data_IF_270587948954
#
_entry.id   IF_270587948954
#
_cell.length_a   1.000
_cell.length_b   1.000
_cell.length_c   1.000
_cell.angle_alpha   90.00
_cell.angle_beta   90.00
_cell.angle_gamma   90.00
#
_symmetry.space_group_name_H-M   'P 1'
#
loop_
_entity.id
_entity.type
_entity.pdbx_description
1 polymer ?
#
# COMPACT_ATOMS: atom_id res chain seq x y z
N UNK A 1 -1.03 2.90 -28.84
CA UNK A 1 -0.64 3.49 -27.78
C UNK A 1 -1.44 3.44 -26.53
N UNK A 2 -1.20 3.02 -25.25
CA UNK A 2 -1.54 2.90 -24.18
C UNK A 2 -1.90 4.47 -24.00
N UNK A 3 -1.99 4.80 -23.75
CA UNK A 3 -2.61 6.49 -22.99
C UNK A 3 -2.44 6.22 -21.74
N UNK A 4 -1.38 7.33 -21.39
CA UNK A 4 -0.94 7.48 -20.03
C UNK A 4 -1.90 7.61 -19.30
N UNK A 5 -2.65 6.93 -18.17
CA UNK A 5 -3.80 7.36 -17.43
C UNK A 5 -3.42 8.61 -16.33
N UNK A 6 -2.67 8.70 -16.14
CA UNK A 6 -2.33 9.79 -15.22
C UNK A 6 -2.15 11.45 -16.22
N UNK A 7 -1.65 11.39 -17.30
CA UNK A 7 -1.74 12.13 -18.78
C UNK A 7 -3.45 12.69 -18.87
N UNK A 8 -3.94 11.75 -18.96
CA UNK A 8 -5.32 11.51 -19.96
C UNK A 8 -6.00 12.18 -18.22
N UNK A 9 -5.70 12.03 -17.17
CA UNK A 9 -6.73 12.51 -15.88
C UNK A 9 -6.62 13.89 -16.00
N UNK A 10 -5.11 14.15 -15.66
CA UNK A 10 -4.40 15.27 -16.01
C UNK A 10 -5.22 16.55 -16.94
N UNK A 11 -5.38 15.65 -18.82
CA UNK A 11 -5.32 16.73 -19.32
C UNK A 11 -6.85 16.95 -19.37
N UNK A 12 -7.92 16.24 -18.86
CA UNK A 12 -9.46 16.15 -18.84
C UNK A 12 -9.59 17.12 -17.93
N UNK A 13 -8.78 17.43 -16.50
CA UNK A 13 -9.06 18.15 -15.18
C UNK A 13 -9.04 19.27 -15.96
N UNK A 14 -7.52 20.00 -16.67
CA UNK A 14 -6.91 21.18 -17.11
C UNK A 14 -8.23 21.40 -18.37
N UNK A 15 -8.61 20.79 -19.09
CA UNK A 15 -9.45 21.26 -19.82
C UNK A 15 -10.57 21.45 -19.62
N UNK A 16 -11.45 20.96 -18.39
CA UNK A 16 -12.39 21.71 -17.75
C UNK A 16 -12.25 22.56 -16.39
N UNK A 17 -10.89 23.00 -17.02
CA UNK A 17 -10.99 24.59 -15.81
C UNK A 17 -9.74 24.40 -14.64
N UNK A 18 -9.50 22.99 -14.23
CA UNK A 18 -8.56 23.27 -12.99
C UNK A 18 -7.41 23.21 -13.66
N UNK A 19 -6.88 24.66 -13.23
CA UNK A 19 -5.38 25.47 -13.85
C UNK A 19 -4.45 25.50 -12.56
N UNK A 20 -5.61 25.41 -11.29
CA UNK A 20 -4.64 26.17 -9.71
C UNK A 20 -3.42 23.97 -9.71
N UNK A 21 -2.51 24.34 -9.67
CA UNK A 21 -1.34 23.53 -9.83
C UNK A 21 -1.97 22.68 -8.03
N UNK A 22 -2.04 23.48 -7.29
CA UNK A 22 -2.62 22.88 -5.68
C UNK A 22 -3.53 22.25 -6.00
N UNK A 23 -4.75 22.58 -6.66
CA UNK A 23 -6.02 22.19 -6.52
C UNK A 23 -6.21 20.69 -7.32
N UNK A 24 -5.14 21.02 -8.67
CA UNK A 24 -5.15 19.72 -9.48
C UNK A 24 -4.17 18.55 -8.49
N UNK A 25 -3.21 18.79 -7.96
CA UNK A 25 -2.43 17.74 -7.04
C UNK A 25 -3.50 17.49 -5.43
N UNK A 26 -4.16 17.83 -5.34
CA UNK A 26 -4.96 17.36 -4.19
C UNK A 26 -6.46 16.33 -5.15
N UNK A 27 -7.07 16.96 -6.22
CA UNK A 27 -8.01 16.40 -7.10
C UNK A 27 -6.81 15.15 -7.53
N UNK A 28 -5.89 14.76 -7.57
CA UNK A 28 -5.12 14.08 -8.42
C UNK A 28 -4.46 12.92 -7.14
N UNK A 29 -4.45 13.25 -5.77
CA UNK A 29 -4.22 12.66 -4.90
C UNK A 29 -5.86 12.08 -4.49
N UNK A 30 -6.36 12.34 -4.39
CA UNK A 30 -8.06 11.75 -4.23
C UNK A 30 -8.49 10.93 -5.28
N UNK A 31 -7.97 10.92 -6.43
CA UNK A 31 -8.42 10.17 -7.53
C UNK A 31 -7.37 9.00 -7.56
N UNK A 32 -6.57 8.66 -7.11
CA UNK A 32 -4.98 8.31 -7.18
C UNK A 32 -5.19 7.43 -5.80
N UNK A 33 -5.55 7.77 -4.64
CA UNK A 33 -6.35 7.09 -3.51
C UNK A 33 -7.56 6.11 -3.99
N UNK A 34 -8.44 6.61 -4.57
CA UNK A 34 -9.88 5.61 -4.83
C UNK A 34 -9.64 4.83 -5.56
N UNK A 35 -8.70 4.72 -6.50
CA UNK A 35 -8.35 3.98 -7.57
C UNK A 35 -7.32 2.97 -7.61
N UNK A 36 -6.55 3.09 -6.24
CA UNK A 36 -5.41 2.37 -6.30
C UNK A 36 -3.83 2.48 -7.17
N UNK A 37 -3.97 3.85 -7.55
CA UNK A 37 -3.34 4.78 -8.44
C UNK A 37 -4.09 4.46 -9.88
N UNK A 38 -4.73 4.55 -9.82
CA UNK A 38 -5.29 4.73 -11.39
C UNK A 38 -5.50 3.10 -11.89
N UNK A 39 -5.27 2.18 -11.15
CA UNK A 39 -5.01 0.67 -11.44
C UNK A 39 -6.62 0.14 -11.27
N UNK A 40 -7.14 0.39 -10.83
CA UNK A 40 -8.72 0.03 -10.01
C UNK A 40 -9.88 0.70 -10.52
N UNK A 41 -10.47 -0.12 -11.66
CA UNK A 41 -11.89 1.02 -12.00
C UNK A 41 -13.08 0.10 -11.81
N UNK A 42 -12.75 -1.10 -11.00
CA UNK A 42 -13.98 -1.98 -10.71
C UNK A 42 -14.09 -2.40 -9.25
N UNK A 43 -15.11 -2.21 -8.37
CA UNK A 43 -15.23 -3.09 -7.32
C UNK A 43 -15.00 -4.52 -7.46
N UNK A 44 -14.18 -5.02 -6.37
CA UNK A 44 -13.85 -6.53 -6.73
C UNK A 44 -14.95 -7.63 -5.82
N UNK A 45 -15.09 -7.05 -5.10
CA UNK A 45 -16.41 -8.13 -4.41
C UNK A 45 -15.96 -9.31 -3.37
N UNK A 46 -14.48 -9.35 -3.19
CA UNK A 46 -13.65 -10.30 -2.70
C UNK A 46 -13.31 -10.11 -1.45
N UNK A 47 -13.63 -10.88 -0.54
CA UNK A 47 -13.69 -10.41 0.89
C UNK A 47 -13.51 -11.52 1.80
N UNK A 48 -12.48 -12.14 1.09
CA UNK A 48 -12.04 -13.88 1.53
C UNK A 48 -11.98 -14.42 2.85
N UNK A 49 -11.80 -13.41 3.77
CA UNK A 49 -11.51 -13.79 5.31
C UNK A 49 -12.87 -14.35 6.41
N UNK A 50 -13.82 -12.91 6.14
CA UNK A 50 -14.89 -13.34 6.90
C UNK A 50 -15.96 -11.76 6.32
N UNK A 51 -17.19 -11.69 7.35
CA UNK A 51 -17.76 -10.17 7.05
C UNK A 51 -17.34 -9.39 7.82
N UNK A 52 -16.46 -9.24 8.39
CA UNK A 52 -16.19 -7.90 9.41
C UNK A 52 -14.92 -7.26 8.35
N UNK A 53 -14.59 -7.68 6.75
CA UNK A 53 -14.26 -7.20 5.93
C UNK A 53 -14.95 -6.25 5.18
N UNK A 54 -16.28 -5.87 5.26
CA UNK A 54 -17.44 -5.57 4.79
C UNK A 54 -17.78 -4.36 5.08
N UNK A 55 -16.94 -3.14 4.92
CA UNK A 55 -17.04 -1.94 5.31
C UNK A 55 -18.66 -1.55 5.15
N UNK A 56 -19.24 -1.49 4.35
CA UNK A 56 -20.69 -1.09 3.67
C UNK A 56 -22.05 -1.26 4.86
N UNK A 57 -21.90 -0.53 5.86
CA UNK A 57 -23.08 -0.96 7.18
C UNK A 57 -24.45 -1.06 6.79
N UNK A 58 -24.65 -0.84 5.48
CA UNK A 58 -26.14 -1.10 4.99
C UNK A 58 -25.84 -3.02 4.46
N UNK A 59 -25.07 -3.33 4.58
CA UNK A 59 -24.68 -4.81 4.31
C UNK A 59 -25.22 -5.93 4.95
N UNK A 60 -25.49 -5.16 6.69
CA UNK A 60 -25.60 -5.89 7.98
C UNK A 60 -27.23 -6.00 7.96
N UNK A 61 -28.02 -5.41 7.35
CA UNK A 61 -29.28 -5.03 8.00
C UNK A 61 -30.36 -6.46 8.05
N UNK A 62 -29.84 -7.09 6.80
CA UNK A 62 -30.44 -8.49 6.93
C UNK A 62 -29.52 -9.92 7.85
N UNK A 63 -28.58 -9.02 8.53
CA UNK A 63 -28.20 -10.03 9.79
C UNK A 63 -26.62 -10.53 9.27
N UNK A 64 -25.90 -11.12 9.69
CA UNK A 64 -24.55 -11.69 10.00
C UNK A 64 -24.73 -13.18 9.07
N UNK A 65 -25.15 -14.15 8.82
CA UNK A 65 -25.50 -15.07 8.06
C UNK A 65 -25.77 -14.57 6.91
N UNK A 66 -27.19 -14.45 6.39
CA UNK A 66 -27.63 -13.64 4.88
C UNK A 66 -26.34 -13.19 4.35
N UNK A 67 -25.35 -12.11 5.09
CA UNK A 67 -24.36 -11.58 4.69
C UNK A 67 -23.01 -12.75 4.11
N UNK A 68 -22.97 -13.58 5.44
CA UNK A 68 -21.60 -14.37 4.96
C UNK A 68 -22.21 -15.54 4.07
N UNK A 69 -23.25 -16.09 3.27
CA UNK A 69 -23.69 -16.62 2.30
C UNK A 69 -23.17 -15.87 1.17
N UNK A 70 -24.16 -14.72 1.21
CA UNK A 70 -23.44 -13.84 0.16
C UNK A 70 -22.17 -13.51 -0.20
N UNK A 71 -21.40 -13.95 1.25
CA UNK A 71 -19.63 -13.43 0.87
C UNK A 71 -19.31 -14.38 0.14
N UNK A 72 -19.56 -15.97 0.83
CA UNK A 72 -19.54 -16.99 -0.32
C UNK A 72 -19.75 -17.38 -1.27
N UNK A 73 -20.94 -17.05 -2.18
CA UNK A 73 -20.72 -16.75 -3.10
C UNK A 73 -20.39 -15.93 -4.08
N UNK A 74 -19.80 -14.80 -3.81
CA UNK A 74 -19.15 -13.60 -4.23
C UNK A 74 -17.56 -14.04 -4.44
N UNK A 75 -17.20 -15.35 -3.45
CA UNK A 75 -16.04 -15.42 -4.07
C UNK A 75 -16.00 -17.05 -5.15
N UNK A 76 -17.25 -17.18 -5.03
CA UNK A 76 -17.51 -18.32 -6.15
C UNK A 76 -17.82 -17.51 -7.30
N UNK A 77 -17.51 -16.19 -8.16
CA UNK A 77 -17.97 -15.14 -9.24
C UNK A 77 -19.47 -14.96 -9.31
N UNK A 78 -20.22 -15.07 -7.78
CA UNK A 78 -21.38 -14.63 -7.67
C UNK A 78 -21.85 -13.63 -6.61
N UNK A 79 -21.32 -11.96 -7.25
CA UNK A 79 -21.25 -11.60 -6.36
C UNK A 79 -22.39 -10.18 -6.18
N UNK A 80 -23.62 -10.76 -7.08
CA UNK A 80 -24.68 -9.87 -7.55
C UNK A 80 -25.26 -9.66 -5.90
N UNK A 81 -25.57 -11.06 -5.06
CA UNK A 81 -26.56 -10.79 -3.60
C UNK A 81 -25.45 -10.00 -2.85
N UNK A 82 -24.53 -9.70 -2.61
CA UNK A 82 -23.44 -8.98 -1.94
C UNK A 82 -23.53 -7.46 -2.43
N UNK A 83 -23.54 -7.59 -3.56
CA UNK A 83 -23.74 -5.79 -4.08
C UNK A 83 -24.75 -5.76 -3.78
N UNK A 84 -26.17 -5.86 -3.98
CA UNK A 84 -27.42 -5.98 -3.18
C UNK A 84 -27.65 -5.81 -2.13
N UNK A 85 -26.70 -6.11 -0.99
CA UNK A 85 -27.03 -6.13 0.34
C UNK A 85 -26.37 -4.87 0.51
N UNK A 86 -24.91 -4.39 -0.14
CA UNK A 86 -23.89 -3.37 -0.12
C UNK A 86 -25.21 -2.06 -0.54
N UNK A 87 -25.26 -2.02 -1.36
CA UNK A 87 -25.84 -0.96 -2.19
C UNK A 87 -27.59 -1.08 -2.58
N UNK A 88 -28.27 -2.41 -2.26
CA UNK A 88 -29.82 -1.92 -2.49
C UNK A 88 -30.30 -0.83 -1.72
N UNK A 89 -31.48 -0.54 -2.04
CA UNK A 89 -32.30 0.40 -1.63
C UNK A 89 -31.77 2.25 -1.19
N UNK A 90 -30.57 2.16 -2.04
CA UNK A 90 -29.86 3.87 -1.82
C UNK A 90 -29.28 4.47 -3.21
N UNK A 91 -29.47 5.87 -3.18
CA UNK A 91 -29.02 6.64 -4.27
C UNK A 91 -29.66 6.07 -5.64
N UNK A 92 -30.92 5.96 -5.75
CA UNK A 92 -31.60 5.26 -6.52
C UNK A 92 -31.77 3.78 -7.06
N UNK A 93 -31.09 3.07 -6.38
CA UNK A 93 -31.27 1.57 -6.23
C UNK A 93 -32.71 1.12 -5.67
N UNK A 94 -33.15 1.27 -6.82
CA UNK A 94 -35.16 0.86 -5.96
C UNK A 94 -35.66 -0.07 -6.46
N UNK A 95 -34.98 -0.97 -7.49
CA UNK A 95 -34.94 -2.19 -8.24
C UNK A 95 -34.16 -3.53 -8.23
N UNK A 96 -34.97 -4.83 -7.73
CA UNK A 96 -34.01 -5.38 -7.60
C UNK A 96 -32.55 -5.85 -8.78
N UNK A 97 -31.37 -5.72 -8.45
CA UNK A 97 -30.35 -6.26 -9.03
C UNK A 97 -29.16 -4.80 -9.23
N UNK A 98 -30.48 -3.61 -8.92
CA UNK A 98 -29.54 -2.17 -9.19
C UNK A 98 -28.58 -2.50 -8.46
N UNK A 99 -28.49 -3.28 -6.79
CA UNK A 99 -26.77 -2.61 -6.15
C UNK A 99 -25.70 -3.25 -7.10
N UNK A 100 -26.35 -4.22 -8.23
CA UNK A 100 -25.15 -5.01 -8.75
C UNK A 100 -24.77 -4.12 -9.57
N UNK A 101 -25.73 -3.79 -10.37
CA UNK A 101 -25.88 -2.71 -11.75
C UNK A 101 -25.18 -1.92 -11.62
N UNK A 102 -25.26 -1.13 -10.71
CA UNK A 102 -24.60 0.37 -10.34
C UNK A 102 -23.70 -0.01 -9.20
N UNK A 103 -23.30 -0.49 -8.76
CA UNK A 103 -22.23 -0.69 -7.91
C UNK A 103 -20.68 0.27 -8.26
N UNK A 104 -19.97 0.42 -7.24
CA UNK A 104 -18.30 1.25 -7.81
C UNK A 104 -17.40 1.24 -8.63
N UNK A 105 -17.77 1.84 -10.13
CA UNK A 105 -17.05 1.84 -10.67
C UNK A 105 -16.31 2.91 -10.97
N UNK A 106 -15.06 3.10 -11.85
CA UNK A 106 -14.42 4.01 -12.20
C UNK A 106 -13.53 4.84 -11.27
N UNK A 107 -12.43 5.98 -11.30
CA UNK A 107 -11.31 6.46 -10.57
C UNK A 107 -11.81 6.74 -9.60
N UNK A 108 -13.36 6.88 -9.26
CA UNK A 108 -13.62 7.83 -7.84
C UNK A 108 -14.98 6.63 -7.58
N UNK A 109 -14.83 5.87 -8.04
CA UNK A 109 -15.36 4.73 -7.61
C UNK A 109 -17.24 5.06 -7.26
N UNK A 110 -17.77 5.43 -8.46
CA UNK A 110 -18.93 6.00 -8.82
C UNK A 110 -20.07 5.15 -8.57
N UNK A 111 -21.27 4.91 -7.45
CA UNK A 111 -22.01 4.33 -7.06
C UNK A 111 -23.50 4.66 -7.16
N UNK A 112 -24.47 4.02 -7.39
CA UNK A 112 -26.14 3.99 -7.22
C UNK A 112 -26.38 5.07 -8.17
N UNK A 113 -27.76 4.49 -9.04
CA UNK A 113 -28.09 4.52 -9.82
C UNK A 113 -28.36 6.12 -10.17
N UNK A 114 -28.51 6.91 -9.43
CA UNK A 114 -28.80 8.20 -9.55
C UNK A 114 -27.62 9.20 -9.69
N UNK A 115 -26.40 8.62 -9.05
CA UNK A 115 -25.39 8.94 -9.41
C UNK A 115 -25.10 8.97 -10.70
N UNK A 116 -24.96 7.79 -11.57
CA UNK A 116 -24.81 7.04 -12.79
C UNK A 116 -25.87 7.94 -13.55
N UNK A 117 -27.13 8.06 -13.25
CA UNK A 117 -27.81 9.25 -14.32
C UNK A 117 -27.39 10.51 -14.70
N UNK A 118 -27.41 11.22 -13.04
CA UNK A 118 -26.68 12.29 -13.02
C UNK A 118 -25.05 12.50 -13.72
N UNK A 119 -24.23 11.75 -13.81
CA UNK A 119 -22.78 11.48 -14.14
C UNK A 119 -23.19 11.77 -16.04
N UNK A 120 -23.95 10.63 -15.99
CA UNK A 120 -24.68 10.77 -17.74
C UNK A 120 -24.93 11.23 -18.22
N UNK A 121 -26.23 11.87 -17.51
CA UNK A 121 -26.64 13.33 -18.25
C UNK A 121 -25.26 14.69 -18.45
N UNK A 122 -24.81 14.39 -17.68
CA UNK A 122 -23.64 15.68 -17.65
C UNK A 122 -22.61 15.67 -18.87
N UNK A 123 -22.14 14.33 -19.20
CA UNK A 123 -21.43 13.46 -20.02
C UNK A 123 -21.60 13.48 -21.24
N UNK A 124 -22.74 13.19 -21.93
CA UNK A 124 -23.97 12.44 -22.96
C UNK A 124 -23.40 11.04 -23.12
N UNK A 125 -23.09 10.41 -21.83
CA UNK A 125 -23.08 8.56 -21.74
C UNK A 125 -24.29 8.17 -21.66
N UNK A 126 -25.10 7.27 -21.83
CA UNK A 126 -26.18 6.47 -20.93
C UNK A 126 -25.25 5.64 -20.10
N UNK A 127 -25.29 6.22 -18.83
CA UNK A 127 -24.42 4.87 -18.33
C UNK A 127 -26.02 4.35 -17.09
N UNK A 128 -26.91 5.03 -17.57
CA UNK A 128 -28.09 3.91 -17.00
C UNK A 128 -28.68 2.70 -17.36
N UNK A 129 -27.89 2.64 -18.69
CA UNK A 129 -28.05 1.42 -19.78
C UNK A 129 -27.08 0.75 -20.02
N UNK A 130 -26.25 1.94 -19.51
CA UNK A 130 -24.71 1.06 -19.88
C UNK A 130 -23.40 1.38 -18.81
N UNK A 131 -24.01 0.51 -17.82
CA UNK A 131 -23.02 1.18 -16.38
C UNK A 131 -21.69 1.07 -16.65
N UNK A 132 -21.26 -0.46 -17.42
CA UNK A 132 -20.11 -0.97 -17.96
C UNK A 132 -18.79 0.79 -18.16
N UNK A 133 -19.64 1.74 -19.36
CA UNK A 133 -18.41 2.80 -19.90
C UNK A 133 -18.15 3.62 -18.59
N UNK A 134 -18.47 3.24 -17.11
CA UNK A 134 -17.96 3.88 -16.09
C UNK A 134 -16.78 3.25 -15.76
N UNK A 135 -16.18 2.24 -16.37
CA UNK A 135 -14.81 1.52 -16.34
C UNK A 135 -13.86 1.73 -16.86
N UNK A 136 -14.50 2.10 -18.14
CA UNK A 136 -13.76 2.63 -19.16
C UNK A 136 -12.75 3.81 -18.73
N UNK A 137 -11.39 3.34 -18.86
CA UNK A 137 -10.16 4.78 -18.44
C UNK A 137 -10.30 6.26 -18.95
N UNK A 138 -11.13 6.15 -20.07
CA UNK A 138 -11.14 7.59 -20.99
C UNK A 138 -12.60 8.58 -20.39
N UNK A 139 -14.10 7.45 -19.47
CA UNK A 139 -14.76 7.60 -19.49
C UNK A 139 -14.93 8.20 -17.99
N UNK A 140 -13.47 7.13 -17.23
CA UNK A 140 -14.11 7.30 -15.57
C UNK A 140 -12.78 8.69 -15.39
N UNK A 141 -12.07 9.02 -16.41
CA UNK A 141 -11.22 10.30 -16.30
C UNK A 141 -12.35 11.62 -15.96
N UNK A 142 -13.06 11.45 -17.11
CA UNK A 142 -14.11 12.46 -17.40
C UNK A 142 -14.86 12.65 -15.86
N UNK A 143 -15.88 11.37 -15.72
CA UNK A 143 -16.62 11.25 -14.53
C UNK A 143 -15.63 11.61 -12.85
N UNK A 144 -14.52 11.57 -13.01
CA UNK A 144 -13.67 11.86 -12.19
C UNK A 144 -13.69 13.25 -11.80
N UNK A 145 -13.62 13.86 -12.94
CA UNK A 145 -13.68 15.61 -12.97
C UNK A 145 -14.70 16.40 -12.77
N UNK A 146 -16.00 15.51 -13.24
CA UNK A 146 -17.40 15.91 -13.02
C UNK A 146 -17.90 15.65 -11.79
N UNK A 147 -17.24 14.81 -10.72
CA UNK A 147 -17.88 14.10 -9.24
C UNK A 147 -16.78 14.98 -8.72
N UNK A 148 -15.28 15.43 -9.26
CA UNK A 148 -15.11 16.60 -8.11
C UNK A 148 -15.40 18.02 -8.38
N UNK A 149 -15.89 18.48 -9.50
CA UNK A 149 -16.48 19.57 -9.21
C UNK A 149 -17.64 19.79 -8.67
N UNK A 150 -19.14 18.64 -8.70
CA UNK A 150 -19.88 18.60 -8.32
C UNK A 150 -19.72 18.40 -6.65
N UNK A 151 -18.78 17.55 -6.09
CA UNK A 151 -18.90 17.22 -4.68
C UNK A 151 -17.98 17.81 -3.19
N UNK A 152 -16.93 18.91 -4.58
CA UNK A 152 -15.97 19.68 -3.61
C UNK A 152 -16.52 20.90 -3.42
N UNK A 153 -16.61 21.58 -2.95
CA UNK A 153 -16.83 22.71 -2.93
C UNK A 153 -15.29 24.09 -3.45
N UNK A 154 -15.58 24.76 -3.76
CA UNK A 154 -14.26 25.82 -4.27
C UNK A 154 -13.36 25.89 -2.88
N UNK A 155 -13.80 26.55 -2.07
CA UNK A 155 -12.90 26.74 -0.73
C UNK A 155 -12.55 25.49 -0.19
N UNK A 156 -12.22 24.37 -0.63
CA UNK A 156 -12.73 23.00 -0.46
C UNK A 156 -11.50 22.61 -1.05
N UNK A 157 -10.86 22.76 -2.39
CA UNK A 157 -10.16 22.19 -3.43
C UNK A 157 -8.96 22.22 -3.18
N UNK A 158 -8.12 23.39 -2.95
CA UNK A 158 -7.20 23.22 -2.07
C UNK A 158 -6.42 22.75 -0.83
N UNK A 159 -7.62 22.34 -0.10
CA UNK A 159 -7.01 21.59 1.32
C UNK A 159 -7.88 20.56 1.29
N UNK A 160 -6.76 19.07 1.19
CA UNK A 160 -6.62 17.32 1.13
C UNK A 160 -7.81 17.04 2.23
N UNK A 161 -7.80 17.83 3.31
CA UNK A 161 -8.37 17.84 4.58
C UNK A 161 -9.99 17.66 4.43
N UNK A 162 -10.20 19.16 3.73
CA UNK A 162 -11.68 19.76 3.73
C UNK A 162 -11.97 18.70 2.54
N UNK A 163 -11.57 18.39 1.22
CA UNK A 163 -11.53 17.87 0.04
C UNK A 163 -12.17 16.47 0.70
N UNK A 164 -11.32 15.75 1.19
CA UNK A 164 -11.22 14.22 1.99
C UNK A 164 -13.21 14.23 2.71
N UNK A 165 -13.09 14.92 3.22
CA UNK A 165 -14.01 15.15 4.06
C UNK A 165 -15.62 15.22 3.41
N UNK A 166 -15.41 15.76 1.95
CA UNK A 166 -16.60 16.36 1.16
C UNK A 166 -16.51 15.31 0.26
N UNK A 167 -15.45 14.28 -0.23
CA UNK A 167 -15.61 13.16 -0.87
C UNK A 167 -16.24 11.58 -0.18
N UNK A 168 -15.69 11.52 0.85
CA UNK A 168 -15.91 10.65 2.06
C UNK A 168 -16.72 10.76 2.85
N UNK A 169 -17.57 11.88 3.30
CA UNK A 169 -18.20 12.40 4.25
C UNK A 169 -17.79 12.05 5.74
N UNK A 170 -16.35 11.81 5.52
CA UNK A 170 -15.58 11.29 6.25
C UNK A 170 -14.12 11.25 6.73
N UNK A 171 -12.76 10.68 7.30
CA UNK A 171 -11.31 11.35 7.32
C UNK A 171 -10.23 10.06 6.67
N UNK A 172 -11.21 8.89 5.80
CA UNK A 172 -10.76 7.79 5.70
C UNK A 172 -9.84 8.26 4.82
N UNK A 173 -8.45 7.24 4.66
CA UNK A 173 -7.40 7.38 4.33
C UNK A 173 -6.75 8.62 3.98
N UNK A 174 -6.85 9.96 5.02
CA UNK A 174 -6.45 11.27 5.11
C UNK A 174 -5.06 10.81 4.71
N UNK A 175 -4.05 10.31 5.58
CA UNK A 175 -2.75 10.51 5.55
C UNK A 175 -2.02 9.92 4.21
N UNK A 176 -2.56 8.44 3.48
CA UNK A 176 -1.81 8.38 2.30
C UNK A 176 -2.63 9.32 1.19
N UNK A 177 -3.86 9.95 1.35
CA UNK A 177 -4.01 11.56 0.35
C UNK A 177 -3.13 12.76 0.29
N UNK A 178 -2.85 12.83 1.57
CA UNK A 178 -2.11 14.36 2.02
C UNK A 178 -0.51 13.52 1.57
N UNK A 179 0.41 12.35 1.55
CA UNK A 179 1.49 11.93 0.73
C UNK A 179 1.00 12.24 -0.80
N UNK A 180 0.29 11.42 -1.23
CA UNK A 180 -0.06 11.53 -2.74
C UNK A 180 -0.54 12.91 -3.19
N UNK A 181 -0.54 13.73 -2.18
CA UNK A 181 -0.90 15.32 -2.90
C UNK A 181 0.50 15.64 -2.30
N UNK A 182 1.30 15.66 -1.55
CA UNK A 182 2.76 16.42 -1.38
C UNK A 182 3.58 15.65 -2.84
N UNK A 183 3.58 14.38 -2.95
CA UNK A 183 4.06 13.92 -4.54
C UNK A 183 3.60 14.54 -5.92
N UNK A 184 2.22 14.47 -5.94
CA UNK A 184 1.35 15.24 -7.00
C UNK A 184 1.84 17.01 -7.32
N UNK A 185 2.05 17.83 -6.20
CA UNK A 185 2.52 19.10 -6.16
C UNK A 185 4.09 19.51 -6.58
N UNK A 186 4.80 18.31 -6.10
CA UNK A 186 6.03 18.30 -6.47
C UNK A 186 6.33 17.52 -8.33
N UNK A 187 5.75 16.82 -9.13
CA UNK A 187 5.00 16.63 -10.09
C UNK A 187 4.55 17.40 -10.83
N UNK A 188 3.86 18.59 -10.53
CA UNK A 188 3.12 19.86 -11.09
C UNK A 188 3.99 20.82 -11.34
N UNK A 189 5.24 20.80 -11.95
CA UNK A 189 6.03 22.00 -12.01
C UNK A 189 5.69 23.15 -13.14
N UNK A 190 5.89 23.90 -12.71
CA UNK A 190 5.19 25.18 -13.67
C UNK A 190 5.53 24.91 -15.38
N UNK A 191 6.31 24.39 -15.64
CA UNK A 191 6.99 23.75 -16.91
C UNK A 191 5.59 22.51 -17.02
N UNK A 192 5.48 21.79 -16.85
CA UNK A 192 4.11 20.82 -16.48
C UNK A 192 3.15 21.46 -17.00
N UNK A 193 2.73 22.80 -15.88
CA UNK A 193 1.58 22.98 -15.93
C UNK A 193 0.94 23.90 -17.27
N UNK A 194 2.50 24.19 -17.72
CA UNK A 194 2.36 25.35 -18.81
C UNK A 194 2.07 24.47 -20.07
N UNK A 195 2.61 23.08 -20.40
CA UNK A 195 2.34 22.13 -21.25
C UNK A 195 0.98 21.41 -21.06
N UNK A 196 0.39 21.22 -19.83
CA UNK A 196 -1.25 21.46 -19.79
C UNK A 196 -2.03 22.32 -19.97
N UNK A 197 -1.88 23.43 -19.72
CA UNK A 197 -2.69 24.53 -20.36
C UNK A 197 -2.38 24.49 -22.25
N UNK A 198 -1.49 24.08 -22.53
CA UNK A 198 -1.25 23.92 -23.96
C UNK A 198 -1.63 22.66 -25.02
N UNK A 199 -2.21 21.86 -23.73
CA UNK A 199 -2.93 20.30 -23.94
C UNK A 199 -1.60 19.60 -25.29
N UNK A 200 -0.77 20.18 -24.84
CA UNK A 200 0.69 19.08 -25.30
C UNK A 200 1.49 17.68 -24.61
N UNK A 201 0.42 17.38 -23.57
CA UNK A 201 0.44 16.40 -22.45
C UNK A 201 0.49 15.17 -23.62
N UNK A 202 1.74 14.38 -23.51
CA UNK A 202 2.16 12.93 -24.52
C UNK A 202 2.24 13.21 -25.67
N UNK A 203 2.80 14.51 -26.28
CA UNK A 203 3.54 14.07 -27.95
C UNK A 203 5.04 14.71 -27.14
N UNK A 204 5.95 13.75 -27.52
CA UNK A 204 7.65 13.65 -27.40
C UNK A 204 7.73 14.97 -28.61
N UNK A 205 9.00 15.66 -28.01
CA UNK A 205 8.72 17.18 -28.80
C UNK A 205 10.31 16.42 -29.17
N UNK A 206 10.86 17.06 -30.47
CA UNK A 206 11.93 17.72 -30.92
C UNK A 206 12.43 18.44 -30.36
N UNK A 207 13.81 18.32 -29.55
CA UNK A 207 14.13 19.22 -29.19
C UNK A 207 14.99 21.06 -29.85
N UNK A 208 14.55 21.88 -29.43
CA UNK A 208 15.61 23.11 -29.51
C UNK A 208 15.50 23.83 -28.69
N UNK A 209 17.07 24.39 -28.38
CA UNK A 209 17.58 24.39 -26.88
C UNK A 209 17.46 26.41 -26.40
N UNK A 210 16.56 26.09 -25.59
CA UNK A 210 16.85 27.41 -24.55
C UNK A 210 17.91 27.19 -23.44
N UNK A 211 19.29 28.24 -23.18
CA UNK A 211 20.07 27.57 -21.99
C UNK A 211 19.35 28.25 -21.05
N UNK A 212 19.11 27.45 -19.51
CA UNK A 212 19.88 27.60 -18.41
C UNK A 212 19.35 27.25 -17.22
N UNK A 213 18.28 26.33 -17.07
CA UNK A 213 17.47 25.56 -16.53
C UNK A 213 18.02 24.05 -16.16
N UNK A 214 19.02 23.91 -17.28
CA UNK A 214 19.02 22.20 -17.56
C UNK A 214 20.42 21.54 -17.11
N UNK A 215 20.75 22.07 -16.07
CA UNK A 215 22.10 21.35 -14.81
C UNK A 215 21.23 20.61 -14.02
N UNK A 216 20.09 20.14 -14.17
CA UNK A 216 19.90 19.28 -12.64
C UNK A 216 19.57 18.15 -13.80
N UNK A 217 18.91 18.22 -14.75
CA UNK A 217 18.07 16.65 -15.07
C UNK A 217 18.44 15.71 -16.32
N UNK A 218 20.15 15.42 -16.29
CA UNK A 218 21.06 14.70 -17.65
C UNK A 218 22.09 14.50 -16.68
N UNK A 219 22.32 13.66 -16.11
CA UNK A 219 23.76 12.94 -15.31
C UNK A 219 23.84 12.34 -16.24
N UNK A 220 25.57 12.79 -16.63
CA UNK A 220 26.29 12.11 -17.41
C UNK A 220 27.45 12.29 -17.38
N UNK A 221 28.86 11.82 -18.36
CA UNK A 221 29.71 11.85 -18.51
C UNK A 221 30.35 13.02 -17.48
N UNK A 222 31.59 13.94 -17.00
CA UNK A 222 31.26 14.74 -16.37
C UNK A 222 30.79 15.80 -15.44
N UNK A 223 29.79 14.99 -15.14
CA UNK A 223 28.63 15.54 -14.27
C UNK A 223 29.47 15.11 -12.95
N UNK A 224 29.40 16.08 -11.79
CA UNK A 224 29.51 15.56 -10.51
C UNK A 224 28.60 16.23 -9.35
N UNK A 225 28.69 16.05 -7.98
CA UNK A 225 27.78 16.11 -6.65
C UNK A 225 26.93 15.33 -6.48
N UNK A 226 26.58 15.55 -5.62
CA UNK A 226 25.43 14.75 -4.72
C UNK A 226 24.58 13.73 -5.63
N UNK A 227 23.77 14.38 -6.26
CA UNK A 227 23.11 13.91 -7.11
C UNK A 227 23.90 12.19 -8.08
N UNK A 228 25.40 12.58 -8.49
CA UNK A 228 25.87 11.56 -8.75
C UNK A 228 26.35 10.51 -8.09
N UNK A 229 26.53 11.40 -6.62
CA UNK A 229 26.41 9.97 -5.67
C UNK A 229 25.67 9.03 -5.33
N UNK A 230 24.46 9.73 -5.22
CA UNK A 230 22.80 9.38 -5.21
C UNK A 230 23.22 7.52 -6.42
N UNK A 231 23.16 8.23 -7.77
CA UNK A 231 23.11 7.73 -8.98
C UNK A 231 23.74 6.46 -8.85
N UNK A 232 25.41 6.31 -8.14
CA UNK A 232 26.80 5.76 -8.42
C UNK A 232 25.90 4.42 -6.76
N UNK A 233 25.49 4.91 -5.55
CA UNK A 233 25.11 4.19 -4.58
C UNK A 233 24.10 3.43 -5.29
N UNK A 234 22.99 3.97 -5.53
CA UNK A 234 22.07 3.30 -6.26
C UNK A 234 22.08 1.86 -7.42
N UNK A 235 23.39 2.57 -8.19
CA UNK A 235 24.07 1.42 -9.21
C UNK A 235 24.83 -0.07 -8.43
N UNK A 236 25.92 0.60 -7.75
CA UNK A 236 26.04 0.00 -7.21
C UNK A 236 25.35 -1.24 -6.08
N UNK A 237 24.53 -0.87 -5.49
CA UNK A 237 23.22 -1.65 -4.68
C UNK A 237 22.67 -2.62 -4.88
N UNK A 238 22.27 -2.35 -6.34
CA UNK A 238 21.97 -2.99 -7.51
C UNK A 238 22.29 -4.07 -8.23
N UNK A 239 24.29 -3.91 -8.13
CA UNK A 239 25.34 -4.92 -7.97
C UNK A 239 25.37 -4.38 -9.77
N UNK A 240 25.59 -3.16 -10.14
CA UNK A 240 26.28 -2.88 -11.53
C UNK A 240 27.81 -2.42 -11.42
N UNK A 241 28.80 -2.77 -12.19
CA UNK A 241 29.98 -2.81 -12.04
C UNK A 241 30.90 -1.09 -12.75
N UNK A 242 32.09 -0.88 -12.62
CA UNK A 242 32.78 0.18 -12.97
C UNK A 242 32.77 -0.61 -14.52
N UNK A 243 32.59 -1.37 -15.18
CA UNK A 243 32.48 -2.20 -16.62
C UNK A 243 33.90 -2.80 -16.50
N UNK A 244 34.65 -2.91 -15.44
CA UNK A 244 35.63 -3.53 -15.85
C UNK A 244 35.95 -5.07 -14.64
N UNK A 245 34.51 -4.99 -14.41
CA UNK A 245 34.17 -5.95 -13.02
C UNK A 245 34.72 -5.31 -11.58
N UNK A 246 35.17 -4.55 -11.41
CA UNK A 246 35.58 -3.43 -10.62
C UNK A 246 34.19 -2.73 -9.50
N UNK A 247 34.43 -2.54 -8.76
CA UNK A 247 33.30 -1.72 -7.44
C UNK A 247 33.03 -0.68 -8.18
N UNK A 248 31.53 -0.24 -8.34
CA UNK A 248 31.50 0.76 -9.01
C UNK A 248 32.03 2.09 -7.67
N UNK A 249 32.49 2.88 -7.71
CA UNK A 249 32.87 3.92 -6.59
C UNK A 249 31.98 4.96 -6.85
N UNK A 250 31.47 5.43 -5.50
CA UNK A 250 30.52 6.28 -5.33
C UNK A 250 31.05 7.66 -4.45
N UNK A 251 31.88 8.21 -5.68
CA UNK A 251 32.87 9.54 -5.30
C UNK A 251 32.06 10.85 -5.54
N UNK A 252 31.27 10.56 -6.10
CA UNK A 252 29.89 11.68 -6.64
C UNK A 252 30.85 12.36 -7.38
N UNK A 253 31.68 11.46 -8.65
CA UNK A 253 32.20 12.49 -9.98
C UNK A 253 31.87 11.26 -10.93
N UNK A 254 31.23 11.42 -12.21
CA UNK A 254 30.39 10.69 -13.31
C UNK A 254 31.20 10.55 -14.20
N UNK A 255 32.26 9.33 -13.80
CA UNK A 255 33.57 9.08 -14.65
C UNK A 255 33.16 8.02 -15.91
N UNK A 256 34.14 7.39 -16.61
CA UNK A 256 33.68 6.16 -17.46
C UNK A 256 33.24 4.94 -16.64
N UNK A 257 33.73 5.11 -15.56
CA UNK A 257 33.17 3.54 -14.01
C UNK A 257 31.27 3.79 -14.37
N UNK A 258 31.25 5.05 -13.96
CA UNK A 258 29.83 4.95 -13.76
C UNK A 258 28.83 5.23 -15.27
N UNK A 259 29.60 5.91 -16.35
CA UNK A 259 28.84 5.47 -17.30
C UNK A 259 28.77 4.21 -18.16
N UNK A 260 30.02 3.81 -17.85
CA UNK A 260 29.59 1.59 -18.00
C UNK A 260 28.29 1.58 -17.25
N UNK A 261 27.94 1.63 -16.24
CA UNK A 261 27.61 1.30 -14.92
C UNK A 261 25.94 1.54 -15.51
N UNK A 262 25.65 2.77 -16.08
CA UNK A 262 24.69 3.41 -16.41
C UNK A 262 24.11 2.77 -17.69
N UNK A 263 25.20 2.55 -18.66
CA UNK A 263 24.72 1.69 -19.75
C UNK A 263 24.28 0.30 -19.62
N UNK A 264 25.43 -0.29 -18.92
CA UNK A 264 24.51 -1.29 -18.56
C UNK A 264 23.38 -1.72 -17.90
N UNK A 265 22.99 -0.97 -16.41
CA UNK A 265 21.68 -1.02 -16.28
C UNK A 265 20.39 -1.07 -17.42
N UNK A 266 20.68 0.65 -18.49
CA UNK A 266 19.77 0.88 -19.20
C UNK A 266 20.04 -0.65 -20.32
N UNK A 267 20.86 -1.64 -20.38
CA UNK A 267 20.56 -2.70 -21.50
C UNK A 267 20.03 -3.46 -20.71
N UNK A 268 20.09 -4.14 -19.55
CA UNK A 268 18.97 -4.94 -18.28
C UNK A 268 17.27 -4.60 -18.41
N UNK A 269 17.54 -3.54 -18.28
CA UNK A 269 16.04 -2.93 -18.44
C UNK A 269 15.60 -2.29 -19.60
N UNK A 270 16.09 -2.36 -21.08
CA UNK A 270 15.78 -2.29 -21.83
C UNK A 270 15.32 -1.08 -22.61
N UNK A 271 16.44 -0.26 -22.04
CA UNK A 271 16.63 1.26 -22.08
C UNK A 271 17.66 1.50 -23.54
N UNK A 272 17.38 2.40 -23.93
CA UNK A 272 18.74 3.16 -24.91
C UNK A 272 19.37 2.71 -24.29
N UNK A 273 20.79 2.68 -24.34
CA UNK A 273 22.29 2.44 -23.47
C UNK A 273 22.68 3.48 -24.30
N UNK A 274 22.64 4.84 -23.23
CA UNK A 274 23.31 5.90 -23.86
C UNK A 274 24.30 6.42 -23.00
N UNK A 275 24.42 5.68 -21.60
CA UNK A 275 25.53 6.33 -20.63
C UNK A 275 25.22 7.43 -19.87
N UNK A 276 23.20 8.06 -19.85
CA UNK A 276 23.15 8.91 -19.55
C UNK A 276 22.12 9.08 -18.94
N UNK A 277 22.03 9.04 -17.16
CA UNK A 277 20.58 9.08 -16.50
C UNK A 277 20.15 10.10 -16.51
N UNK A 278 19.46 10.30 -17.37
CA UNK A 278 18.14 11.15 -17.41
C UNK A 278 16.96 11.03 -16.96
N UNK A 279 15.57 11.41 -17.19
CA UNK A 279 14.47 10.67 -16.49
C UNK A 279 13.76 9.22 -16.59
N UNK A 280 14.02 8.98 -17.29
CA UNK A 280 13.51 7.72 -17.73
C UNK A 280 14.43 6.75 -17.13
N UNK A 281 16.04 6.49 -17.07
CA UNK A 281 16.82 5.79 -16.46
C UNK A 281 16.60 5.84 -14.57
N UNK A 282 16.64 7.35 -14.69
CA UNK A 282 16.38 7.24 -12.53
C UNK A 282 15.04 6.86 -12.54
N UNK A 283 13.90 6.95 -13.34
CA UNK A 283 12.63 5.96 -12.97
C UNK A 283 12.64 4.55 -12.94
N UNK A 284 14.02 4.12 -13.79
CA UNK A 284 13.94 2.64 -13.63
C UNK A 284 14.80 2.58 -12.76
N UNK A 285 15.79 2.74 -11.96
CA UNK A 285 16.41 2.78 -10.92
C UNK A 285 15.71 2.76 -9.76
N UNK A 286 14.51 3.58 -9.17
CA UNK A 286 13.60 3.70 -8.21
C UNK A 286 13.12 2.30 -8.49
N UNK A 287 12.65 2.29 -9.71
CA UNK A 287 11.44 0.42 -9.19
C UNK A 287 11.93 -0.23 -9.15
N UNK A 288 13.56 -0.61 -9.81
CA UNK A 288 14.20 -1.69 -9.73
C UNK A 288 14.70 -2.00 -7.94
N UNK A 289 15.21 -0.35 -7.23
CA UNK A 289 15.60 -0.20 -5.64
C UNK A 289 14.53 -0.75 -5.08
N UNK A 290 13.22 -0.10 -5.45
CA UNK A 290 12.19 -0.70 -5.25
C UNK A 290 11.73 -2.46 -4.96
N UNK A 291 11.92 -2.87 -6.62
CA UNK A 291 12.21 -4.11 -6.15
C UNK A 291 12.76 -4.97 -5.62
N UNK A 292 13.94 -4.30 -5.23
CA UNK A 292 15.23 -5.01 -4.68
C UNK A 292 15.12 -5.08 -2.77
N UNK A 293 14.33 -3.62 -2.43
CA UNK A 293 13.91 -3.53 -0.90
C UNK A 293 12.77 -4.63 -0.53
N UNK A 294 11.34 -4.80 -1.61
CA UNK A 294 10.30 -5.91 -1.49
C UNK A 294 11.56 -7.20 -1.54
N UNK A 295 11.89 -7.86 -1.87
CA UNK A 295 12.51 -9.05 -2.31
C UNK A 295 13.43 -8.83 -1.01
N UNK A 296 14.23 -8.31 -0.87
CA UNK A 296 15.09 -8.21 0.53
C UNK A 296 13.98 -8.43 1.86
N UNK A 297 13.27 -7.36 1.60
CA UNK A 297 11.94 -7.42 3.21
C UNK A 297 11.44 -8.99 2.87
N UNK A 298 11.42 -9.74 2.00
CA UNK A 298 10.46 -11.08 1.62
C UNK A 298 11.47 -11.98 1.99
N UNK A 299 12.44 -11.73 2.01
CA UNK A 299 14.01 -12.28 2.30
C UNK A 299 14.12 -12.71 4.10
N UNK A 300 13.86 -11.06 4.51
CA UNK A 300 14.40 -11.15 5.64
C UNK A 300 13.41 -11.52 6.73
N UNK A 301 11.89 -11.43 6.12
CA UNK A 301 10.88 -12.20 6.84
C UNK A 301 11.22 -13.59 6.89
N UNK A 302 11.97 -14.49 6.23
CA UNK A 302 12.05 -15.72 6.64
C UNK A 302 12.93 -16.23 7.50
N UNK A 303 12.65 -17.43 8.70
CA UNK A 303 13.55 -17.81 9.47
C UNK A 303 14.97 -18.33 9.05
N UNK A 304 14.70 -19.07 7.84
CA UNK A 304 15.84 -19.60 6.90
C UNK A 304 17.23 -18.81 6.40
N UNK A 305 16.29 -17.70 6.05
CA UNK A 305 17.20 -16.34 6.03
C UNK A 305 18.48 -15.75 6.56
N UNK A 306 19.83 -16.31 6.36
CA UNK A 306 20.83 -15.30 7.22
C UNK A 306 20.29 -14.18 7.75
N UNK A 307 19.68 -13.13 7.20
CA UNK A 307 19.58 -11.47 7.47
C UNK A 307 18.42 -11.48 8.36
N UNK A 308 17.42 -12.42 8.92
CA UNK A 308 16.36 -12.49 10.13
C UNK A 308 17.11 -12.52 11.22
N UNK A 309 16.98 -11.26 12.21
CA UNK A 309 17.22 -11.48 13.44
C UNK A 309 17.44 -12.47 14.36
N UNK A 310 16.34 -13.39 13.67
CA UNK A 310 16.15 -15.08 14.92
C UNK A 310 17.01 -16.04 14.29
N UNK A 311 17.45 -15.94 13.07
CA UNK A 311 17.93 -16.64 12.16
C UNK A 311 18.94 -17.85 12.95
N UNK A 312 20.08 -16.82 14.06
CA UNK A 312 20.97 -17.85 14.83
C UNK A 312 19.75 -18.97 16.21
N UNK A 313 18.75 -18.51 16.29
CA UNK A 313 17.98 -19.12 17.14
C UNK A 313 17.05 -20.62 16.43
N UNK A 314 16.41 -19.75 15.14
CA UNK A 314 15.88 -20.84 14.16
C UNK A 314 17.08 -22.06 13.82
N UNK A 315 18.45 -21.60 13.73
CA UNK A 315 19.48 -22.76 13.12
C UNK A 315 19.60 -23.84 14.56
N UNK A 316 19.54 -22.99 15.42
CA UNK A 316 19.46 -24.28 17.11
C UNK A 316 18.39 -24.71 16.87
N UNK A 317 17.24 -24.56 16.89
CA UNK A 317 16.13 -25.55 16.54
C UNK A 317 16.47 -26.30 15.35
N UNK A 318 16.80 -26.11 14.11
CA UNK A 318 17.12 -26.88 13.39
C UNK A 318 17.94 -27.83 13.49
N UNK A 319 18.93 -27.67 14.11
CA UNK A 319 19.90 -28.73 14.47
C UNK A 319 19.70 -29.39 15.53
N UNK A 320 18.62 -29.29 16.48
CA UNK A 320 18.13 -30.05 17.20
C UNK A 320 16.64 -30.82 16.44
N UNK A 321 16.11 -30.31 15.77
CA UNK A 321 15.37 -31.00 15.09
C UNK A 321 15.91 -31.90 14.07
N UNK A 322 16.91 -31.84 13.70
CA UNK A 322 17.75 -32.95 12.48
C UNK A 322 18.37 -33.99 13.34
N UNK A 323 19.04 -33.20 14.56
CA UNK A 323 19.60 -34.42 15.76
C UNK A 323 17.92 -35.59 15.93
N UNK A 324 17.37 -35.25 16.19
CA UNK A 324 16.07 -35.79 16.34
C UNK A 324 15.55 -36.84 15.14
N UNK A 325 15.37 -36.34 14.29
CA UNK A 325 15.29 -36.89 12.91
C UNK A 325 16.22 -38.57 13.08
N UNK A 326 17.98 -38.02 13.00
CA UNK A 326 18.33 -38.95 13.31
C UNK A 326 18.17 -40.17 14.07
N UNK A 327 17.80 -39.72 15.30
CA UNK A 327 17.50 -40.75 16.49
C UNK A 327 15.86 -41.22 16.04
N UNK A 328 15.32 -41.00 15.11
CA UNK A 328 13.78 -42.24 14.80
C UNK A 328 14.67 -42.40 13.16
N UNK A 329 15.57 -42.16 12.48
CA UNK A 329 16.35 -43.10 11.41
C UNK A 329 15.57 -42.08 10.32
N UNK A 330 15.09 -41.01 10.56
CA UNK A 330 14.65 -39.96 9.09
C UNK A 330 15.76 -39.22 8.75
N UNK A 331 15.33 -38.98 7.71
CA UNK A 331 16.57 -37.96 6.68
C UNK A 331 15.62 -36.72 7.14
N UNK A 332 16.33 -35.59 7.66
CA UNK A 332 15.57 -34.48 7.80
C UNK A 332 14.55 -33.91 5.97
N UNK A 333 14.19 -33.17 6.38
CA UNK A 333 13.19 -32.56 5.14
C UNK A 333 12.77 -31.60 5.94
N UNK A 334 11.97 -31.00 4.48
CA UNK A 334 10.65 -29.59 4.42
C UNK A 334 10.04 -29.20 5.90
N UNK A 335 9.36 -30.32 6.41
CA UNK A 335 8.68 -30.59 7.52
C UNK A 335 9.42 -30.36 8.79
N UNK A 336 10.96 -30.80 8.98
CA UNK A 336 11.92 -30.49 9.68
C UNK A 336 11.91 -29.32 10.18
N UNK A 337 12.46 -28.82 8.78
CA UNK A 337 12.48 -27.25 8.96
C UNK A 337 11.17 -26.59 9.16
N UNK A 338 10.21 -27.24 8.42
CA UNK A 338 8.91 -25.81 9.07
C UNK A 338 8.70 -26.31 10.96
N UNK A 339 8.60 -27.21 11.42
CA UNK A 339 9.01 -27.92 12.99
C UNK A 339 9.77 -26.58 13.47
N UNK A 340 11.30 -26.77 13.14
CA UNK A 340 12.39 -26.00 13.59
C UNK A 340 11.70 -24.52 14.00
N UNK A 341 11.09 -23.99 12.72
CA UNK A 341 10.33 -22.62 11.97
C UNK A 341 9.52 -22.46 13.70
N UNK A 342 8.39 -23.40 13.76
CA UNK A 342 7.25 -22.84 14.66
C UNK A 342 8.00 -23.32 15.92
N UNK A 343 8.89 -24.07 16.52
CA UNK A 343 9.45 -24.16 17.74
C UNK A 343 10.24 -22.69 17.86
N UNK A 344 11.00 -21.87 16.96
CA UNK A 344 11.31 -20.84 17.17
C UNK A 344 10.48 -19.64 17.19
N UNK A 345 9.73 -19.68 16.41
CA UNK A 345 8.35 -18.81 16.93
C UNK A 345 7.97 -19.17 18.20
N UNK A 346 7.56 -20.33 18.41
CA UNK A 346 6.90 -20.08 20.09
C UNK A 346 8.25 -20.25 21.48
N UNK A 347 9.18 -20.62 21.36
CA UNK A 347 10.53 -20.61 22.27
C UNK A 347 10.49 -18.61 22.53
N UNK A 348 10.26 -18.07 21.03
CA UNK A 348 10.56 -16.43 21.24
C UNK A 348 9.34 -15.50 22.14
N UNK A 349 8.09 -16.20 21.42
CA UNK A 349 6.74 -15.51 22.11
C UNK A 349 6.65 -15.89 23.62
N UNK A 350 6.92 -17.29 23.99
CA UNK A 350 7.07 -17.68 25.64
C UNK A 350 8.75 -16.79 26.09
N UNK A 351 9.54 -15.47 25.47
CA UNK A 351 10.29 -15.23 25.88
C UNK A 351 11.99 -16.25 26.40
N UNK A 352 12.12 -17.18 25.60
CA UNK A 352 13.19 -18.02 25.12
C UNK A 352 14.29 -17.10 24.67
N UNK A 353 15.69 -17.10 24.97
CA UNK A 353 16.72 -16.29 24.12
C UNK A 353 17.50 -17.38 23.74
N UNK A 354 17.09 -18.66 23.87
CA UNK A 354 17.92 -19.64 23.13
C UNK A 354 17.43 -21.13 22.99
N UNK A 355 17.63 -22.03 21.97
CA UNK A 355 16.89 -23.46 22.20
C UNK A 355 18.73 -24.20 22.08
N UNK A 356 18.11 -25.14 23.16
CA UNK A 356 19.84 -25.50 23.82
C UNK A 356 19.13 -27.28 23.22
N UNK A 357 17.73 -27.68 23.39
CA UNK A 357 17.03 -28.87 22.83
C UNK A 357 15.96 -28.21 22.31
N UNK A 358 15.20 -29.34 21.29
CA UNK A 358 14.42 -30.08 20.97
C UNK A 358 13.87 -31.12 21.25
N UNK A 359 12.75 -31.84 21.90
CA UNK A 359 12.42 -33.07 22.16
C UNK A 359 10.57 -33.15 21.99
N UNK A 360 10.36 -34.28 21.79
CA UNK A 360 9.05 -34.99 21.67
C UNK A 360 8.08 -35.41 22.72
N UNK A 361 7.05 -35.38 22.92
CA UNK A 361 6.38 -35.71 23.59
C UNK A 361 6.32 -37.59 22.98
N UNK A 362 5.92 -38.42 24.44
CA UNK A 362 6.23 -39.78 24.00
C UNK A 362 5.48 -40.53 23.02
N UNK A 363 3.92 -40.04 22.97
CA UNK A 363 3.23 -40.05 21.37
C UNK A 363 3.32 -39.28 20.24
N UNK A 364 4.14 -38.05 20.18
CA UNK A 364 4.84 -37.46 19.51
C UNK A 364 4.22 -36.61 18.69
N UNK A 365 3.18 -36.21 19.46
CA UNK A 365 1.67 -34.88 19.56
C UNK A 365 2.52 -33.90 19.52
N UNK A 366 3.29 -33.68 20.72
CA UNK A 366 3.73 -32.34 20.80
C UNK A 366 5.61 -32.15 20.61
N UNK A 367 5.67 -30.72 20.46
CA UNK A 367 7.39 -31.10 20.44
C UNK A 367 7.73 -29.26 21.76
N UNK A 368 8.55 -30.17 22.16
CA UNK A 368 9.23 -28.92 23.03
C UNK A 368 10.28 -28.01 22.83
N UNK A 369 10.45 -26.71 22.68
CA UNK A 369 11.98 -26.04 23.05
C UNK A 369 12.23 -25.90 23.76
N UNK A 370 13.56 -26.28 24.53
CA UNK A 370 14.05 -26.28 25.77
C UNK A 370 15.72 -25.34 25.72
N UNK A 371 15.33 -24.31 26.85
CA UNK A 371 16.30 -23.63 27.19
C UNK A 371 17.15 -24.58 28.61
N UNK A 372 18.42 -24.76 28.84
CA UNK A 372 18.64 -25.01 29.90
C UNK A 372 19.02 -26.67 29.37
N UNK A 373 19.71 -27.16 31.18
CA UNK A 373 19.90 -28.75 31.02
C UNK A 373 18.60 -29.20 30.78
N UNK A 374 18.35 -30.34 30.19
CA UNK A 374 17.35 -31.29 30.36
C UNK A 374 16.45 -31.98 31.86
N UNK A 375 17.87 -31.90 32.67
CA UNK A 375 17.47 -32.75 33.97
C UNK A 375 17.36 -31.77 35.13
N UNK A 376 17.45 -29.86 34.49
CA UNK A 376 17.50 -29.22 35.14
C UNK A 376 15.96 -28.52 35.72
N UNK A 377 15.31 -28.38 37.04
CA UNK A 377 14.50 -28.02 37.32
C UNK A 377 14.25 -26.33 37.18
N UNK A 378 15.30 -25.64 36.24
CA UNK A 378 15.32 -24.40 36.09
C UNK A 378 15.18 -24.11 34.87
N UNK A 379 14.82 -25.54 33.68
CA UNK A 379 14.91 -25.25 32.37
C UNK A 379 13.41 -24.41 32.21
N UNK A 380 13.72 -23.81 31.03
CA UNK A 380 12.49 -22.78 30.55
C UNK A 380 11.98 -23.53 28.85
N UNK A 381 10.66 -24.14 28.73
CA UNK A 381 10.47 -24.51 28.05
C UNK A 381 9.03 -23.90 27.06
N UNK A 382 9.05 -23.99 25.98
CA UNK A 382 7.95 -23.62 25.07
C UNK A 382 7.20 -25.09 24.18
N UNK A 383 5.97 -24.67 24.33
CA UNK A 383 5.77 -25.49 23.57
C UNK A 383 4.63 -26.20 22.03
N UNK A 384 4.94 -26.56 21.32
CA UNK A 384 3.94 -26.52 19.92
C UNK A 384 3.56 -28.01 19.48
N UNK A 385 2.10 -27.88 18.79
CA UNK A 385 1.71 -28.50 18.59
C UNK A 385 2.68 -29.44 17.10
N UNK A 386 3.03 -30.44 17.06
CA UNK A 386 3.81 -31.07 15.94
C UNK A 386 3.00 -31.24 14.70
N UNK A 387 1.84 -31.72 14.68
CA UNK A 387 0.65 -31.49 13.28
C UNK A 387 0.74 -30.16 12.93
N UNK A 388 0.18 -29.47 13.44
CA UNK A 388 0.18 -27.91 12.93
C UNK A 388 2.05 -27.38 12.36
N UNK A 389 2.65 -27.68 13.67
CA UNK A 389 4.33 -27.00 13.21
C UNK A 389 4.99 -27.45 12.25
N UNK A 390 4.72 -28.77 11.47
CA UNK A 390 5.42 -29.60 10.59
C UNK A 390 4.53 -29.16 9.20
N UNK A 391 3.04 -28.38 9.05
CA UNK A 391 1.93 -27.91 8.27
C UNK A 391 2.39 -26.38 8.31
N UNK A 392 2.90 -25.47 9.19
CA UNK A 392 3.26 -24.25 9.16
C UNK A 392 4.10 -23.87 8.06
N UNK A 393 3.99 -22.99 7.40
CA UNK A 393 5.39 -22.60 6.41
C UNK A 393 6.29 -21.79 7.15
N UNK A 394 7.47 -21.68 6.84
CA UNK A 394 8.50 -21.33 7.59
C UNK A 394 8.27 -19.49 7.73
N UNK A 395 8.17 -19.10 6.28
CA UNK A 395 7.36 -17.61 6.46
C UNK A 395 6.54 -17.22 7.11
N UNK A 396 5.66 -17.92 7.20
CA UNK A 396 4.55 -17.83 8.52
C UNK A 396 4.73 -17.75 10.11
N UNK A 397 5.93 -19.10 10.03
CA UNK A 397 6.45 -18.38 11.35
C UNK A 397 7.49 -17.88 11.26
N UNK A 398 8.27 -16.98 11.00
CA UNK A 398 8.84 -15.56 10.47
C UNK A 398 7.97 -14.31 11.18
N UNK A 399 6.81 -14.60 10.03
CA UNK A 399 5.64 -13.69 10.49
C UNK A 399 5.33 -13.41 11.91
N UNK A 400 4.91 -14.72 12.85
CA UNK A 400 4.50 -14.77 13.70
C UNK A 400 5.44 -14.00 14.67
N UNK A 401 6.75 -14.19 14.53
CA UNK A 401 7.83 -13.69 15.37
C UNK A 401 8.20 -12.22 15.29
N UNK A 402 7.63 -11.70 13.90
CA UNK A 402 7.62 -10.03 13.81
C UNK A 402 6.88 -9.44 14.70
N UNK A 403 5.82 -10.25 14.64
CA UNK A 403 4.41 -9.52 15.61
C UNK A 403 4.71 -9.67 17.15
N UNK A 404 5.91 -10.86 17.71
CA UNK A 404 6.10 -10.60 19.01
C UNK A 404 7.11 -9.52 19.47
N UNK A 405 8.21 -9.04 18.18
CA UNK A 405 9.35 -8.30 18.08
C UNK A 405 8.45 -6.56 17.91
N UNK A 406 7.30 -6.46 17.73
CA UNK A 406 6.72 -5.71 17.41
C UNK A 406 6.18 -4.71 18.74
N UNK A 407 6.58 -3.31 19.43
CA UNK A 407 5.93 -2.83 20.48
C UNK A 407 4.60 -2.51 20.28
N UNK A 408 3.88 -3.07 21.48
CA UNK A 408 2.31 -3.29 21.87
C UNK A 408 2.12 -1.53 21.92
N UNK A 409 0.85 -1.00 20.96
CA UNK A 409 0.78 -0.12 21.33
C UNK A 409 0.28 0.52 22.17
N UNK A 410 1.14 0.91 23.04
CA UNK A 410 0.21 2.24 24.33
C UNK A 410 -1.47 2.36 24.21
N UNK A 411 -2.06 1.99 25.78
CA UNK A 411 -3.19 2.13 25.50
C UNK A 411 -3.47 3.99 25.63
N UNK A 412 -3.28 4.72 24.85
CA UNK A 412 -3.59 5.65 24.65
C UNK A 412 -5.43 5.93 24.34
N UNK A 413 -5.72 5.82 25.30
CA UNK A 413 -7.23 6.47 25.64
C UNK A 413 -7.67 6.33 27.44
N UNK A 414 -7.12 6.22 28.54
CA UNK A 414 -8.20 6.40 29.63
C UNK A 414 -8.36 7.68 30.70
N UNK A 415 -7.22 8.33 30.42
CA UNK A 415 -7.13 9.89 31.24
C UNK A 415 -7.73 11.15 30.69
N UNK A 416 -8.82 11.38 29.88
CA UNK A 416 -9.28 12.56 29.60
C UNK A 416 -10.77 12.52 29.38
N UNK A 417 -11.10 11.75 30.44
CA UNK A 417 -12.73 11.88 30.30
C UNK A 417 -12.89 12.29 32.31
N UNK A 418 -12.20 13.13 32.88
CA UNK A 418 -12.49 13.31 34.27
C UNK A 418 -12.20 14.70 34.68
N UNK A 419 -11.98 15.96 33.25
CA UNK A 419 -11.71 17.34 33.68
C UNK A 419 -12.69 18.38 33.22
N UNK A 420 -13.74 17.40 32.74
CA UNK A 420 -15.20 18.53 32.06
C UNK A 420 -16.31 18.64 32.82
N UNK A 421 -16.57 18.66 34.18
CA UNK A 421 -17.40 18.70 35.53
C UNK A 421 -17.17 19.53 35.95
N UNK A 422 -16.81 20.74 35.96
CA UNK A 422 -16.72 21.83 36.93
C UNK A 422 -16.92 23.41 36.67
N UNK A 423 -17.71 23.62 35.96
CA UNK A 423 -17.96 24.69 35.55
C UNK A 423 -19.47 25.25 36.56
N UNK A 424 -18.77 26.66 37.47
CA UNK A 424 -19.60 26.91 38.27
C UNK A 424 -20.70 27.96 37.41
N UNK A 425 -22.20 27.56 38.29
CA UNK A 425 -23.29 28.25 37.71
C UNK A 425 -23.45 29.93 37.74
N UNK A 426 -24.41 30.72 36.71
CA UNK A 426 -24.21 31.55 36.25
C UNK A 426 -24.86 32.54 36.94
N UNK A 427 -24.54 34.00 37.80
CA UNK A 427 -25.28 34.59 38.77
C UNK A 427 -26.50 34.83 38.31
N UNK A 428 -27.31 35.07 39.04
CA UNK A 428 -28.41 35.88 39.07
C UNK A 428 -28.99 37.44 39.12
N UNK A 429 -29.49 37.75 38.30
CA UNK A 429 -29.53 39.26 38.33
C UNK A 429 -30.30 40.04 39.68
N UNK A 430 -29.22 41.05 40.41
CA UNK A 430 -30.16 41.64 41.35
C UNK A 430 -31.09 42.40 41.26
N UNK A 431 -32.57 42.39 41.78
CA UNK A 431 -33.61 42.87 41.93
C UNK A 431 -33.23 44.40 43.13
N UNK A 432 -33.67 45.71 43.03
CA UNK A 432 -33.16 46.46 43.73
C UNK A 432 -34.74 47.13 44.96
N UNK A 433 -34.97 46.91 46.05
CA UNK A 433 -35.75 47.45 46.94
C UNK A 433 -35.94 47.46 48.07
N UNK A 434 -35.04 48.67 48.91
CA UNK A 434 -35.89 49.28 49.80
C UNK A 434 -35.73 48.85 51.17
N UNK A 435 -35.37 49.27 52.66
CA UNK A 435 -35.42 50.72 52.75
C UNK A 435 -36.53 50.43 54.26
N UNK A 436 -35.48 49.94 54.99
CA UNK A 436 -36.07 50.66 56.38
C UNK A 436 -35.51 49.81 57.51
#
# INVERSE_FOLDING_TARGET
MAIDRETQVLTDATAAGMTNPRELANFMAQVTHESNGLNRLEESFRYTRNISQIPVQSAWREGPDTLDAARKQALMGKPEQLAELMYGGRNGNNEPGDGWKYHGRGYIQLTGKDNYRAAGEALDLDLVKHPELAADPQHASKIAVWYWENRVPESARDDVRAATKAVNGKYNGLEDREHRFEDWKQRLTPEVMHRLAEGHVGQPQPVHPTHDADKAALLKEGASGEDVRLLQGSLARLGYTDGHHGELHTDGTFGPGTRAAVEAFQRDHHLPADGVAGPRTMEAIAQAKHQDAIQRAAQSGRLDSPMHPDHAMYEQARTAVHALDAQVGRTPDKQSDQLAGAVTAEAKRQGLTKIDHVVLSDDGSRAYAVQGDLNSPLKRTAEVDTAKAVSTPIEQSGAEIAKVAAPSPAPAEASQRQTQDAAPPPHAPDTPAQGR
#
